data_IF_492962469464
#
_entry.id   IF_492962469464
#
_cell.length_a   1.000
_cell.length_b   1.000
_cell.length_c   1.000
_cell.angle_alpha   90.00
_cell.angle_beta   90.00
_cell.angle_gamma   90.00
#
_symmetry.space_group_name_H-M   'P 1'
#
loop_
_entity.id
_entity.type
_entity.pdbx_description
1 polymer ?
#
# COMPACT_ATOMS: atom_id res chain seq x y z
N UNK A 1 -3.01 13.85 12.39
CA UNK A 1 -2.78 13.28 11.23
C UNK A 1 -1.93 12.12 11.93
N UNK A 2 -0.44 12.58 12.17
CA UNK A 2 0.58 11.69 12.81
C UNK A 2 -0.21 10.33 13.82
N UNK A 3 -1.28 10.45 14.47
CA UNK A 3 -1.43 9.78 15.42
C UNK A 3 -2.49 8.62 14.46
N UNK A 4 -3.13 9.15 13.70
CA UNK A 4 -3.47 7.78 12.55
C UNK A 4 -2.83 7.41 11.84
N UNK A 5 -1.43 7.98 11.08
CA UNK A 5 -0.80 7.31 10.58
C UNK A 5 0.24 6.31 11.39
N UNK A 6 0.68 6.48 12.14
CA UNK A 6 1.34 5.89 13.35
C UNK A 6 0.16 4.76 13.51
N UNK A 7 -0.33 4.76 14.30
CA UNK A 7 -2.07 3.65 14.54
C UNK A 7 -2.42 2.73 13.03
N UNK A 8 -1.96 3.03 12.05
CA UNK A 8 -1.67 2.23 10.93
C UNK A 8 -1.10 1.29 10.40
N UNK A 9 0.74 2.19 10.45
CA UNK A 9 1.79 1.78 10.24
C UNK A 9 1.73 -0.17 11.70
N UNK A 10 1.89 0.58 12.72
CA UNK A 10 1.50 -0.38 13.60
C UNK A 10 0.74 -1.59 13.59
N UNK A 11 -0.31 -1.41 13.22
CA UNK A 11 -1.25 -2.50 12.77
C UNK A 11 -0.96 -3.63 11.24
N UNK A 12 -0.31 -2.59 10.60
CA UNK A 12 -0.16 -3.32 9.22
C UNK A 12 1.16 -4.12 9.80
N UNK A 13 2.28 -3.76 10.66
CA UNK A 13 3.20 -4.09 10.90
C UNK A 13 3.27 -5.56 12.13
N UNK A 14 2.02 -5.24 13.12
CA UNK A 14 1.41 -6.39 13.47
C UNK A 14 0.77 -7.50 12.78
N UNK A 15 0.33 -7.17 11.96
CA UNK A 15 -0.02 -8.48 11.07
C UNK A 15 0.58 -9.55 10.47
N UNK A 16 1.24 -8.75 10.09
CA UNK A 16 2.68 -9.28 9.24
C UNK A 16 3.86 -9.74 10.57
N UNK A 17 4.16 -9.44 10.97
CA UNK A 17 4.93 -9.93 12.20
C UNK A 17 4.29 -11.24 13.13
N UNK A 18 2.65 -11.06 12.83
CA UNK A 18 2.52 -12.53 13.73
C UNK A 18 1.47 -13.80 12.66
N UNK A 19 1.33 -13.38 11.38
CA UNK A 19 1.40 -13.63 9.98
C UNK A 19 2.85 -14.66 9.74
N UNK A 20 3.39 -14.21 9.14
CA UNK A 20 4.98 -14.63 8.68
C UNK A 20 4.64 -15.75 7.86
N UNK A 21 3.87 -15.35 6.57
CA UNK A 21 3.12 -15.97 5.82
C UNK A 21 3.00 -15.12 4.36
N UNK A 22 3.07 -15.67 3.37
CA UNK A 22 2.58 -14.87 1.84
C UNK A 22 1.17 -14.43 2.28
N UNK A 23 0.30 -15.36 2.87
CA UNK A 23 -1.21 -14.92 2.70
C UNK A 23 -1.35 -13.86 3.59
N UNK A 24 -0.46 -13.58 4.97
CA UNK A 24 -0.84 -13.31 6.00
C UNK A 24 -0.15 -11.55 4.83
N UNK A 25 0.97 -11.51 4.47
CA UNK A 25 1.25 -10.49 3.78
C UNK A 25 -0.09 -9.51 2.89
N UNK A 26 -0.54 -10.82 1.90
CA UNK A 26 -1.95 -10.65 1.62
C UNK A 26 -2.85 -9.99 1.90
N UNK A 27 -2.93 -10.49 3.46
CA UNK A 27 -4.42 -9.82 4.26
C UNK A 27 -4.04 -8.79 4.43
N UNK A 28 -2.79 -8.44 4.74
CA UNK A 28 -2.05 -6.80 5.20
C UNK A 28 -2.44 -5.84 4.03
N UNK A 29 -2.35 -6.51 2.88
CA UNK A 29 -2.51 -5.27 1.70
C UNK A 29 -3.98 -4.79 1.45
N UNK A 30 -4.88 -6.10 1.20
CA UNK A 30 -5.88 -6.19 1.26
C UNK A 30 -6.45 -5.09 2.68
N UNK A 31 -6.09 -5.55 3.75
CA UNK A 31 -6.79 -4.59 4.71
C UNK A 31 -6.61 -3.16 4.26
N UNK A 32 -5.17 -2.80 4.28
CA UNK A 32 -4.72 -1.67 3.75
C UNK A 32 -5.52 -0.45 2.69
N UNK A 33 -5.95 -1.47 1.34
CA UNK A 33 -6.81 -1.24 0.22
C UNK A 33 -8.13 -0.63 0.81
N UNK A 34 -8.67 -1.75 1.57
CA UNK A 34 -9.95 -1.64 2.64
C UNK A 34 -10.30 -0.20 3.12
N UNK A 35 -8.42 0.00 4.39
CA UNK A 35 -8.66 1.54 4.98
C UNK A 35 -8.68 2.84 3.92
N UNK A 36 -8.03 2.45 2.95
CA UNK A 36 -7.76 3.90 2.28
C UNK A 36 -9.29 4.04 1.18
N UNK A 37 -9.68 3.04 1.39
CA UNK A 37 -11.17 3.00 0.11
C UNK A 37 -12.19 3.54 1.49
N UNK A 38 -12.22 2.84 2.76
CA UNK A 38 -13.15 3.88 3.65
C UNK A 38 -12.57 4.97 4.11
N UNK A 39 -11.47 5.50 4.10
CA UNK A 39 -11.42 6.73 4.44
C UNK A 39 -10.34 7.60 3.44
N UNK A 40 -10.80 7.92 2.11
CA UNK A 40 -10.51 8.73 1.19
C UNK A 40 -9.79 9.69 0.96
N UNK A 41 -10.93 10.95 2.04
CA UNK A 41 -9.99 12.02 2.29
C UNK A 41 -8.42 12.18 3.07
N UNK A 42 -8.08 10.95 4.00
CA UNK A 42 -6.95 10.52 4.67
C UNK A 42 -6.17 10.17 3.79
N UNK A 43 -6.48 9.69 2.44
CA UNK A 43 -5.61 8.64 1.57
C UNK A 43 -5.49 8.98 -0.01
N UNK A 44 -6.67 9.61 -0.09
CA UNK A 44 -6.52 10.44 -1.55
C UNK A 44 -5.91 11.34 -1.98
N UNK A 45 -4.47 11.15 -2.89
CA UNK A 45 -3.69 11.89 -2.59
C UNK A 45 -3.71 12.16 -4.20
N UNK A 46 -5.13 11.96 -4.31
CA UNK A 46 -5.15 11.92 -6.11
C UNK A 46 -6.66 12.89 -6.48
N UNK A 47 -6.72 13.58 -5.25
CA UNK A 47 -7.63 15.00 -5.47
C UNK A 47 -6.92 16.08 -5.96
N UNK A 48 -7.54 16.72 -7.17
CA UNK A 48 -6.87 18.01 -7.35
C UNK A 48 -6.49 18.75 -6.21
N UNK A 49 -7.08 18.99 -4.94
CA UNK A 49 -6.08 19.93 -4.28
C UNK A 49 -5.30 18.78 -3.44
N UNK A 50 -4.95 17.89 -3.53
CA UNK A 50 -3.49 17.06 -2.87
C UNK A 50 -2.46 17.21 -3.58
N UNK A 51 -2.89 17.05 -5.38
CA UNK A 51 -2.15 17.50 -6.28
C UNK A 51 -1.45 18.84 -6.35
N UNK A 52 -3.12 19.35 -6.35
CA UNK A 52 -2.13 20.83 -6.10
C UNK A 52 -1.63 21.53 -4.91
N UNK A 53 -1.62 21.12 -3.59
CA UNK A 53 -0.46 20.86 -2.49
C UNK A 53 0.71 20.21 -2.49
N UNK A 54 0.83 19.48 -3.19
CA UNK A 54 2.07 18.62 -3.28
C UNK A 54 2.90 18.79 -4.22
N UNK A 55 2.42 19.30 -5.04
CA UNK A 55 3.15 20.39 -6.11
C UNK A 55 3.51 21.54 -5.93
N UNK A 56 3.10 22.15 -4.52
CA UNK A 56 3.53 23.11 -3.91
C UNK A 56 4.88 23.21 -3.11
N UNK A 57 4.62 22.10 -2.43
CA UNK A 57 5.68 21.66 -1.50
C UNK A 57 7.54 21.47 -2.12
N UNK A 58 7.96 22.09 -1.25
CA UNK A 58 9.58 22.06 -1.61
C UNK A 58 10.01 20.31 -2.35
N UNK A 59 10.87 20.26 -2.88
CA UNK A 59 11.39 18.94 -3.81
C UNK A 59 11.81 17.97 -2.22
N UNK A 60 12.41 18.51 -1.34
CA UNK A 60 13.11 18.01 -0.15
C UNK A 60 11.83 17.60 0.29
N UNK A 61 10.67 18.15 0.54
CA UNK A 61 9.83 17.31 1.56
C UNK A 61 9.41 16.14 0.41
N UNK A 62 8.96 16.30 -0.35
CA UNK A 62 8.45 15.22 -1.42
C UNK A 62 9.69 14.35 -1.52
N UNK A 63 10.58 14.22 -1.46
CA UNK A 63 11.56 13.36 -1.49
C UNK A 63 11.51 12.39 -0.01
N UNK A 64 11.33 13.20 1.01
CA UNK A 64 10.96 12.73 2.47
C UNK A 64 9.75 11.88 2.34
N UNK A 65 8.64 12.41 2.05
CA UNK A 65 7.42 11.59 1.67
C UNK A 65 7.51 9.91 1.05
N UNK A 66 8.45 10.05 -0.09
CA UNK A 66 8.49 8.69 -0.64
C UNK A 66 9.86 8.17 -0.01
N UNK A 67 10.76 8.62 0.91
CA UNK A 67 11.52 7.78 1.17
C UNK A 67 10.82 7.39 2.70
N UNK A 68 10.00 7.70 3.44
CA UNK A 68 8.78 7.38 4.50
C UNK A 68 8.29 6.27 3.92
N UNK A 69 7.64 6.51 2.92
CA UNK A 69 6.80 6.00 2.76
C UNK A 69 8.04 3.98 1.76
N UNK A 70 9.04 4.47 1.71
CA UNK A 70 9.76 3.36 0.82
C UNK A 70 10.61 2.31 2.02
N UNK A 71 11.24 3.22 3.07
CA UNK A 71 11.49 2.55 4.73
C UNK A 71 10.20 1.67 5.42
N UNK A 72 8.78 2.57 5.02
CA UNK A 72 7.73 1.94 6.01
C UNK A 72 7.74 0.46 5.02
N UNK A 73 7.70 0.42 3.68
CA UNK A 73 7.65 -0.91 2.85
C UNK A 73 8.64 -1.93 3.21
N UNK A 74 9.81 -1.85 3.44
CA UNK A 74 11.01 -2.18 4.08
C UNK A 74 10.82 -3.42 5.37
N UNK A 75 10.23 -1.81 6.66
CA UNK A 75 10.03 -2.59 7.85
C UNK A 75 8.67 -3.95 8.06
N UNK A 76 7.74 -3.61 7.22
CA UNK A 76 6.71 -4.16 6.56
C UNK A 76 7.24 -5.71 6.36
N UNK A 77 8.09 -5.55 5.42
CA UNK A 77 8.71 -6.94 4.57
C UNK A 77 9.45 -7.54 5.50
N UNK A 78 10.49 -6.97 6.58
CA UNK A 78 11.33 -7.46 7.92
C UNK A 78 9.98 -7.72 8.88
N UNK A 79 9.22 -6.93 8.99
CA UNK A 79 8.30 -7.60 9.88
C UNK A 79 7.36 -9.09 9.65
N UNK A 80 7.19 -9.21 8.41
CA UNK A 80 6.85 -10.76 7.54
C UNK A 80 8.04 -11.28 7.85
N UNK A 81 8.88 -11.68 7.67
CA UNK A 81 9.93 -12.77 8.09
C UNK A 81 10.08 -13.29 6.53
N UNK A 82 9.87 -12.78 5.44
CA UNK A 82 9.52 -12.98 3.89
C UNK A 82 11.15 -12.81 3.33
N UNK A 83 11.52 -13.39 2.05
CA UNK A 83 12.11 -13.08 1.29
C UNK A 83 11.93 -12.36 -0.31
N UNK A 84 12.60 -11.58 -1.06
CA UNK A 84 11.88 -11.35 -1.85
C UNK A 84 12.84 -12.10 -3.52
N UNK A 85 12.14 -12.14 -4.23
CA UNK A 85 12.70 -13.23 -5.59
C UNK A 85 13.06 -11.85 -5.97
N UNK A 86 12.86 -10.88 -5.86
CA UNK A 86 13.32 -9.70 -6.80
C UNK A 86 13.99 -8.31 -6.14
N UNK A 87 14.34 -7.26 -6.89
CA UNK A 87 14.99 -6.21 -6.34
C UNK A 87 13.72 -5.74 -5.11
N UNK A 88 14.23 -5.35 -4.45
CA UNK A 88 13.23 -4.19 -3.41
C UNK A 88 12.93 -3.00 -3.50
N UNK A 89 13.58 -2.49 -4.95
CA UNK A 89 12.42 -1.31 -5.41
C UNK A 89 11.43 -1.80 -6.60
N UNK A 90 12.06 -2.67 -7.07
CA UNK A 90 10.87 -3.59 -8.35
C UNK A 90 9.20 -3.96 -7.26
N UNK A 91 9.84 -4.86 -6.11
CA UNK A 91 8.93 -5.10 -5.61
C UNK A 91 8.22 -4.00 -4.97
N UNK A 92 8.91 -2.76 -4.34
CA UNK A 92 7.89 -1.81 -4.00
C UNK A 92 7.17 -1.23 -5.14
N UNK A 93 7.70 -0.77 -6.00
CA UNK A 93 7.14 -0.42 -7.49
C UNK A 93 5.82 -1.33 -7.70
N UNK A 94 5.67 -2.56 -8.04
CA UNK A 94 5.00 -3.66 -8.23
C UNK A 94 3.67 -3.06 -6.92
N UNK A 95 3.69 -3.45 -5.45
CA UNK A 95 2.77 -3.33 -4.68
C UNK A 95 2.80 -1.63 -4.20
N UNK A 96 2.86 -0.23 -4.50
CA UNK A 96 2.68 0.73 -4.45
C UNK A 96 1.29 1.34 -6.02
N UNK A 97 2.12 0.14 -7.13
CA UNK A 97 1.09 0.66 -8.73
C UNK A 97 -0.32 -0.22 -8.29
N UNK A 98 -0.27 -1.59 -7.77
CA UNK A 98 -0.95 -2.68 -6.96
C UNK A 98 -2.08 -1.63 -6.15
N UNK A 99 -1.46 -0.85 -5.08
CA UNK A 99 -2.37 0.12 -4.46
C UNK A 99 -3.25 1.17 -5.36
N UNK A 100 -1.98 1.62 -5.97
CA UNK A 100 -2.40 3.31 -6.96
C UNK A 100 -4.35 2.43 -7.57
N UNK A 101 -4.26 1.46 -7.73
CA UNK A 101 -5.84 0.63 -8.31
C UNK A 101 -6.68 1.17 -7.98
N UNK A 102 -6.59 2.04 -6.42
CA UNK A 102 -8.06 2.31 -5.55
C UNK A 102 -8.47 3.47 -6.62
N UNK A 103 -7.47 4.46 -7.36
CA UNK A 103 -7.96 5.79 -7.97
C UNK A 103 -9.34 5.39 -9.74
N UNK A 104 -9.04 3.78 -9.49
CA UNK A 104 -9.92 3.50 -10.75
C UNK A 104 -11.19 2.46 -10.16
N UNK A 105 -11.28 2.78 -9.02
CA UNK A 105 -12.52 1.64 -7.83
C UNK A 105 -14.04 2.52 -8.85
N UNK A 106 -13.86 4.13 -8.76
CA UNK A 106 -14.88 4.17 -10.02
C UNK A 106 -15.64 3.69 -11.02
N UNK A 107 -14.93 3.89 -11.74
CA UNK A 107 -14.83 2.95 -13.39
C UNK A 107 -14.53 1.34 -13.23
N UNK A 108 -14.63 0.76 -12.19
CA UNK A 108 -14.43 -0.53 -12.03
C UNK A 108 -15.48 -0.90 -11.47
N UNK A 109 -16.32 -0.17 -10.38
CA UNK A 109 -17.80 -0.55 -9.97
C UNK A 109 -19.05 -0.26 -10.81
N UNK A 110 -18.57 0.01 -11.95
CA UNK A 110 -19.43 0.07 -13.35
C UNK A 110 -19.66 -1.16 -13.54
N UNK A 111 -18.96 -2.27 -13.53
CA UNK A 111 -18.73 -3.67 -14.48
C UNK A 111 -18.18 -4.45 -13.44
N UNK A 112 -17.86 -4.25 -11.96
CA UNK A 112 -17.54 -5.37 -11.22
C UNK A 112 -16.97 -4.72 -10.25
N UNK A 113 -16.88 -6.07 -8.87
CA UNK A 113 -16.25 -6.15 -7.49
C UNK A 113 -14.75 -5.72 -7.75
N UNK A 114 -14.32 -4.25 -7.48
CA UNK A 114 -13.13 -4.11 -7.56
C UNK A 114 -12.07 -4.48 -6.24
N UNK A 115 -13.11 -4.68 -5.46
CA UNK A 115 -12.51 -5.42 -3.71
C UNK A 115 -11.81 -6.58 -4.63
N UNK A 116 -13.37 -7.49 -5.07
CA UNK A 116 -12.52 -8.74 -5.53
C UNK A 116 -11.72 -9.17 -6.88
N UNK A 117 -11.40 -7.73 -7.39
CA UNK A 117 -10.43 -7.68 -8.38
C UNK A 117 -9.07 -7.54 -7.64
N UNK A 118 -8.84 -6.36 -7.09
CA UNK A 118 -8.11 -6.09 -5.77
C UNK A 118 -7.13 -7.28 -5.31
N UNK A 119 -8.11 -8.79 -4.51
CA UNK A 119 -7.72 -9.40 -4.02
C UNK A 119 -7.37 -10.21 -4.22
N UNK A 120 -7.97 -10.81 -5.77
CA UNK A 120 -7.58 -11.05 -6.80
C UNK A 120 -5.42 -10.67 -7.01
N UNK A 121 -5.47 -10.02 -7.43
CA UNK A 121 -4.57 -9.34 -8.22
C UNK A 121 -2.96 -9.35 -6.85
N UNK A 122 -3.69 -8.97 -5.52
CA UNK A 122 -2.59 -9.23 -4.83
C UNK A 122 -2.03 -10.98 -4.44
N UNK A 123 -3.71 -11.35 -4.29
CA UNK A 123 -2.76 -12.96 -4.07
C UNK A 123 -1.90 -13.65 -4.92
N UNK A 124 -2.18 -13.43 -6.48
CA UNK A 124 -1.56 -13.71 -7.20
C UNK A 124 0.17 -13.12 -7.39
N UNK A 125 -0.09 -11.99 -7.18
CA UNK A 125 1.53 -11.00 -6.80
C UNK A 125 2.30 -11.13 -5.81
N UNK A 126 1.40 -11.32 -4.59
CA UNK A 126 2.35 -12.10 -3.67
C UNK A 126 3.02 -13.13 -3.71
N UNK A 127 2.17 -13.83 -3.85
CA UNK A 127 2.92 -15.23 -4.45
C UNK A 127 3.89 -15.45 -5.44
N UNK A 128 4.28 -14.52 -6.44
CA UNK A 128 5.35 -14.22 -6.90
C UNK A 128 6.36 -13.44 -6.72
N UNK A 129 6.08 -12.75 -5.99
CA UNK A 129 7.05 -11.26 -5.62
C UNK A 129 7.88 -12.23 -4.18
N UNK A 130 6.68 -12.55 -3.54
CA UNK A 130 8.22 -13.43 -1.97
C UNK A 130 8.36 -15.15 -2.40
N UNK A 131 9.55 -15.70 -1.76
CA UNK A 131 10.01 -16.92 -2.23
C UNK A 131 9.04 -17.75 -1.55
#
# INVERSE_FOLDING_TARGET
ITDIQRRLTEKIIDINRNSRTKEGFAQSMKRLFREYDSKPFLYNVNTPDFQSFVTKLPEETIKKIKFDSFDFFRQVIHAADLNLKMEEAQAYGILSALLSTINAKETLSVTCDYFAVFDFMVDSLVADIFE
#
